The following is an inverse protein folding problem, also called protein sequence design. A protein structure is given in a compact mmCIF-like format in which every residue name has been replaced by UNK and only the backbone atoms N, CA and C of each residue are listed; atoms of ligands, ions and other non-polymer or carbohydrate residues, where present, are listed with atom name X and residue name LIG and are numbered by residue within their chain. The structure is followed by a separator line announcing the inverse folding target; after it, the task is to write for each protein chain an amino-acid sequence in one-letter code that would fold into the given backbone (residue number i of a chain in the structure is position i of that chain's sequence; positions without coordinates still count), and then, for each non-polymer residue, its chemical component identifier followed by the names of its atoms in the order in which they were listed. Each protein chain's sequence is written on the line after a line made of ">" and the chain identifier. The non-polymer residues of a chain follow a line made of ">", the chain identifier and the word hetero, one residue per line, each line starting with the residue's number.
data_IF_287989812827
#
_entry.id   IF_287989812827
#
_cell.length_a   1.000
_cell.length_b   1.000
_cell.length_c   1.000
_cell.angle_alpha   90.00
_cell.angle_beta   90.00
_cell.angle_gamma   90.00
#
_symmetry.space_group_name_H-M   'P 1'
#
loop_
_entity.id
_entity.type
_entity.pdbx_description
1 polymer ?
#
# COMPACT_ATOMS: atom_id res chain seq x y z
N UNK A 1 12.59 -12.00 1.68
CA UNK A 1 11.29 -12.20 2.67
C UNK A 1 10.05 -12.69 2.38
N UNK A 2 9.57 -11.37 1.26
CA UNK A 2 7.76 -11.15 0.56
C UNK A 2 8.30 -12.49 -0.27
N UNK A 3 9.29 -12.81 -1.16
CA UNK A 3 9.70 -13.70 -2.19
C UNK A 3 9.65 -15.11 -1.41
N UNK A 4 10.17 -14.95 -0.59
CA UNK A 4 10.64 -16.69 0.22
C UNK A 4 9.11 -16.98 0.77
N UNK A 5 8.32 -16.24 1.27
CA UNK A 5 7.18 -16.40 2.38
C UNK A 5 5.70 -16.25 1.70
N UNK A 6 5.62 -16.38 0.35
CA UNK A 6 4.25 -16.79 -0.50
C UNK A 6 2.88 -16.35 0.66
N UNK A 7 2.57 -14.93 0.70
CA UNK A 7 1.42 -14.29 1.43
C UNK A 7 0.52 -14.55 0.28
N UNK A 8 -0.61 -15.21 1.03
CA UNK A 8 -2.10 -14.55 0.12
C UNK A 8 -2.61 -12.74 0.57
N UNK A 9 -2.38 -12.38 1.72
CA UNK A 9 -3.10 -11.36 1.73
C UNK A 9 -1.92 -10.78 2.57
N UNK A 10 -1.81 -9.20 2.58
CA UNK A 10 -0.43 -7.78 3.09
C UNK A 10 -1.52 -7.40 3.17
N UNK A 11 -1.35 -6.60 4.94
CA UNK A 11 -2.66 -5.08 4.89
C UNK A 11 -1.11 -4.22 5.36
N UNK A 12 -0.97 -3.22 4.76
CA UNK A 12 -0.20 -1.70 5.16
C UNK A 12 -0.93 -0.56 6.06
N UNK A 13 -0.17 -0.54 6.82
CA UNK A 13 -0.74 0.50 7.59
C UNK A 13 0.78 1.39 8.04
N UNK A 14 0.90 2.80 8.39
CA UNK A 14 1.84 3.44 8.69
C UNK A 14 2.05 5.04 7.68
N UNK A 15 3.07 5.49 8.14
CA UNK A 15 3.22 7.01 7.74
C UNK A 15 4.71 6.95 7.08
N UNK A 16 5.00 8.08 6.00
CA UNK A 16 3.86 8.89 5.24
C UNK A 16 3.09 7.88 3.97
N UNK A 17 1.92 8.33 4.04
CA UNK A 17 1.06 7.99 2.62
C UNK A 17 1.52 7.71 1.30
N UNK A 18 2.45 8.63 1.12
CA UNK A 18 2.99 9.09 -0.43
C UNK A 18 4.21 9.07 -0.49
N UNK A 19 4.77 8.19 0.60
CA UNK A 19 6.37 7.66 0.43
C UNK A 19 6.25 6.13 0.56
N UNK A 20 6.44 5.78 1.79
CA UNK A 20 7.12 4.26 2.23
C UNK A 20 5.37 3.70 2.41
N UNK A 21 4.25 3.91 2.46
CA UNK A 21 3.49 3.17 1.91
C UNK A 21 2.86 3.10 -0.08
N UNK A 22 3.34 3.74 -0.46
CA UNK A 22 3.51 3.51 -1.72
C UNK A 22 4.77 2.33 -2.06
N UNK A 23 5.78 2.58 -1.57
CA UNK A 23 6.87 2.11 -2.11
C UNK A 23 6.97 0.53 -0.96
N UNK A 24 6.25 0.35 -0.26
CA UNK A 24 5.79 -0.98 -0.02
C UNK A 24 4.83 -1.74 -0.73
N UNK A 25 4.12 -1.24 -0.73
CA UNK A 25 2.57 -1.40 -1.88
C UNK A 25 2.79 -2.23 -2.90
N UNK A 26 3.76 -1.25 -3.50
CA UNK A 26 4.22 -1.39 -4.61
C UNK A 26 5.54 -2.82 -4.51
N UNK A 27 6.12 -3.01 -3.98
CA UNK A 27 7.22 -3.56 -3.76
C UNK A 27 6.32 -4.89 -3.40
N UNK A 28 5.30 -5.40 -2.35
CA UNK A 28 4.40 -6.53 -1.85
C UNK A 28 3.88 -6.88 -3.45
N UNK A 29 3.49 -6.01 -4.14
CA UNK A 29 2.62 -6.03 -5.30
C UNK A 29 3.44 -6.81 -6.16
N UNK A 30 4.56 -6.29 -6.02
CA UNK A 30 5.45 -6.64 -7.82
C UNK A 30 6.21 -8.16 -7.45
N UNK A 31 6.78 -8.49 -5.90
CA UNK A 31 6.87 -9.57 -5.30
C UNK A 31 5.84 -10.81 -5.27
N UNK A 32 4.61 -10.46 -4.87
CA UNK A 32 3.64 -11.48 -4.67
C UNK A 32 2.24 -10.75 -5.63
N UNK A 33 2.46 -10.71 -6.99
CA UNK A 33 1.07 -10.51 -7.95
C UNK A 33 -0.19 -10.90 -7.60
N UNK A 34 -0.25 -12.39 -7.07
CA UNK A 34 -1.55 -13.03 -6.75
C UNK A 34 -1.70 -12.73 -5.36
N UNK A 35 -1.19 -11.90 -4.71
CA UNK A 35 -1.88 -11.63 -3.39
C UNK A 35 -2.90 -10.49 -3.35
N UNK A 36 -3.75 -10.40 -2.37
CA UNK A 36 -4.31 -9.33 -2.02
C UNK A 36 -3.37 -8.23 -1.09
N UNK A 37 -3.45 -7.13 -1.51
CA UNK A 37 -2.80 -6.08 -0.79
C UNK A 37 -3.60 -5.25 -0.44
N UNK A 38 -4.11 -4.43 0.54
CA UNK A 38 -4.69 -3.97 1.38
C UNK A 38 -3.88 -2.66 2.03
N UNK A 39 -4.21 -0.95 2.07
CA UNK A 39 -3.82 -0.17 2.79
C UNK A 39 -4.76 0.30 3.46
N UNK A 40 -5.29 0.05 5.12
CA UNK A 40 -5.78 0.78 5.67
C UNK A 40 -5.81 2.52 5.70
N UNK A 41 -6.57 3.19 4.99
CA UNK A 41 -6.96 4.54 5.07
C UNK A 41 -6.78 5.26 6.74
N UNK A 42 -7.11 4.41 7.67
CA UNK A 42 -7.44 4.99 9.47
C UNK A 42 -5.94 4.55 9.70
N UNK A 43 -5.33 3.88 9.42
CA UNK A 43 -3.76 3.89 9.57
C UNK A 43 -2.81 4.38 9.22
N UNK A 44 -3.24 4.80 8.52
CA UNK A 44 -1.94 5.82 7.28
C UNK A 44 -2.74 7.40 7.01
N UNK A 45 -1.39 7.89 7.02
CA UNK A 45 -1.72 9.47 6.56
C UNK A 45 -0.50 10.31 6.13
N UNK A 46 -0.45 11.66 6.03
CA UNK A 46 0.08 12.67 5.22
C UNK A 46 -0.02 13.95 6.13
N UNK A 47 0.85 14.53 6.44
CA UNK A 47 1.10 16.42 6.87
C UNK A 47 0.11 17.06 5.64
N UNK A 48 0.61 16.71 4.24
CA UNK A 48 -0.65 17.27 2.95
C UNK A 48 -1.61 16.09 2.80
N UNK A 49 -2.64 16.94 2.93
CA UNK A 49 -4.05 16.22 2.96
C UNK A 49 -4.31 15.95 1.04
N UNK A 50 -3.76 16.57 0.68
CA UNK A 50 -3.54 16.57 -0.80
C UNK A 50 -2.89 15.76 -1.33
N UNK A 51 -1.51 15.41 -0.94
CA UNK A 51 -0.90 14.57 -0.87
C UNK A 51 -1.12 13.08 -0.76
N UNK A 52 -1.51 12.87 0.68
CA UNK A 52 -2.08 11.77 0.86
C UNK A 52 -3.45 11.42 0.28
N UNK A 53 -4.35 12.14 0.03
CA UNK A 53 -5.77 12.11 -1.14
C UNK A 53 -5.40 11.03 -2.66
N UNK A 54 -4.21 12.11 -3.01
CA UNK A 54 -3.44 11.49 -4.42
C UNK A 54 -2.64 10.22 -4.38
N UNK A 55 -2.09 10.12 -3.00
CA UNK A 55 -1.02 8.65 -2.63
C UNK A 55 -2.29 7.44 -2.77
N UNK A 56 -3.17 7.72 -2.00
CA UNK A 56 -4.30 6.86 -2.16
C UNK A 56 -5.21 6.52 -3.19
N UNK A 57 -5.23 7.34 -4.31
CA UNK A 57 -5.36 7.17 -5.46
C UNK A 57 -4.74 6.48 -6.29
N UNK A 58 -3.23 6.51 -6.03
CA UNK A 58 -2.61 6.15 -6.93
C UNK A 58 -2.53 4.27 -6.59
N UNK A 59 -2.71 4.22 -5.21
CA UNK A 59 -2.75 2.98 -4.68
C UNK A 59 -4.13 2.15 -5.53
N UNK A 60 -5.21 2.39 -5.55
CA UNK A 60 -6.14 2.41 -6.48
C UNK A 60 -5.61 1.85 -7.47
N UNK A 61 -5.33 2.73 -8.59
CA UNK A 61 -4.38 2.76 -9.81
C UNK A 61 -3.91 1.26 -9.59
N UNK A 62 -3.16 0.93 -8.75
CA UNK A 62 -2.02 -0.20 -8.87
C UNK A 62 -2.98 -1.13 -8.50
N UNK A 63 -3.87 -1.50 -8.54
CA UNK A 63 -4.48 -2.43 -7.96
C UNK A 63 -4.21 -2.81 -6.32
N UNK A 64 -4.23 -1.59 -5.86
CA UNK A 64 -4.05 -2.31 -4.56
C UNK A 64 -5.25 -1.65 -3.73
N UNK A 65 -6.06 -2.68 -2.67
CA UNK A 65 -7.35 -2.11 -1.94
C UNK A 65 -7.01 -1.01 -1.32
N UNK A 66 -7.60 -0.26 -1.01
CA UNK A 66 -7.93 1.10 0.33
C UNK A 66 -9.20 0.90 0.69
N UNK A 67 -8.91 0.37 2.15
CA UNK A 67 -10.44 0.40 3.14
C UNK A 67 -9.94 1.49 4.08
#
# INVERSE_FOLDING_TARGET
>A
FLLENSFDYIELVGLVSNICIISNAVLAKTALPNATIVVDKRGTGSSDSTLHKQALSILKNLHIEVK
#
